data_IF_323547570074
#
_entry.id   IF_323547570074
#
_cell.length_a   1.000
_cell.length_b   1.000
_cell.length_c   1.000
_cell.angle_alpha   90.00
_cell.angle_beta   90.00
_cell.angle_gamma   90.00
#
_symmetry.space_group_name_H-M   'P 1'
#
loop_
_entity.id
_entity.type
_entity.pdbx_description
1 polymer ?
#
# COMPACT_ATOMS: atom_id res chain seq x y z
N UNK A 1 -35.92 3.12 15.71
CA UNK A 1 -34.71 3.86 15.39
C UNK A 1 -33.80 4.49 16.42
N UNK A 2 -32.74 3.57 16.27
CA UNK A 2 -31.57 3.27 17.04
C UNK A 2 -30.07 3.52 16.07
N UNK A 3 -29.58 4.74 16.24
CA UNK A 3 -28.55 5.11 15.74
C UNK A 3 -27.45 4.41 16.10
N UNK A 4 -26.38 3.68 15.29
CA UNK A 4 -25.19 3.65 15.71
C UNK A 4 -24.25 4.74 14.78
N UNK A 5 -23.60 5.60 15.72
CA UNK A 5 -22.51 6.20 15.85
C UNK A 5 -21.29 5.49 16.00
N UNK A 6 -20.71 5.36 15.00
CA UNK A 6 -19.56 4.76 14.82
C UNK A 6 -18.21 5.76 15.24
N UNK A 7 -16.86 5.57 16.39
CA UNK A 7 -16.15 6.49 16.74
C UNK A 7 -14.75 6.54 15.15
N UNK A 8 -14.42 7.63 15.62
CA UNK A 8 -13.12 8.18 14.81
C UNK A 8 -11.94 7.15 15.00
N UNK A 9 -11.40 6.84 14.16
CA UNK A 9 -9.92 5.80 14.25
C UNK A 9 -8.70 7.14 14.42
N UNK A 10 -8.06 6.84 15.33
CA UNK A 10 -6.65 8.05 15.23
C UNK A 10 -5.67 8.30 14.38
N UNK A 11 -5.59 8.96 13.98
CA UNK A 11 -4.48 9.09 12.77
C UNK A 11 -3.37 10.20 13.81
N UNK A 12 -2.11 8.88 13.80
CA UNK A 12 -1.17 9.59 13.30
C UNK A 12 -0.30 10.63 14.07
N UNK A 13 0.75 9.78 15.23
CA UNK A 13 2.18 11.01 15.82
C UNK A 13 2.90 11.98 15.09
N UNK A 14 2.78 13.24 16.10
CA UNK A 14 3.88 13.87 16.17
C UNK A 14 4.79 14.50 15.16
N UNK A 15 4.95 15.57 14.66
CA UNK A 15 5.65 16.52 14.15
C UNK A 15 6.73 18.01 15.13
N UNK A 16 7.40 17.64 15.57
CA UNK A 16 8.01 18.84 16.35
C UNK A 16 9.23 19.67 15.77
N UNK A 17 9.60 20.64 16.19
CA UNK A 17 10.83 21.29 15.28
C UNK A 17 10.61 22.24 14.39
N UNK A 18 10.55 23.42 14.14
CA UNK A 18 11.59 24.67 14.48
C UNK A 18 12.43 25.22 13.24
N UNK A 19 11.91 26.52 13.19
CA UNK A 19 12.83 27.39 12.14
C UNK A 19 11.97 28.74 12.50
N UNK A 20 12.11 29.65 12.87
CA UNK A 20 12.02 31.16 13.23
C UNK A 20 13.64 31.66 13.57
N UNK A 21 14.20 32.38 12.86
CA UNK A 21 14.35 34.00 13.18
C UNK A 21 15.54 34.53 12.10
N UNK A 22 14.95 35.73 11.49
CA UNK A 22 15.68 37.07 10.52
C UNK A 22 16.72 36.78 10.54
N UNK A 23 14.89 37.55 9.25
CA UNK A 23 16.64 38.50 8.30
C UNK A 23 16.81 40.06 8.91
N UNK A 24 18.11 40.41 8.13
CA UNK A 24 18.73 41.81 8.27
C UNK A 24 19.33 41.77 7.08
N UNK A 25 19.27 43.37 6.94
CA UNK A 25 19.15 43.82 5.33
C UNK A 25 20.38 44.86 5.88
N UNK A 26 21.87 44.70 4.83
CA UNK A 26 22.09 46.77 4.41
C UNK A 26 23.70 46.63 5.28
N UNK A 27 24.48 47.43 4.77
CA UNK A 27 24.45 47.85 3.46
C UNK A 27 25.67 48.37 3.04
N UNK A 28 26.17 48.70 1.26
CA UNK A 28 26.83 49.45 0.44
C UNK A 28 28.90 49.68 0.75
N UNK A 29 29.23 49.84 0.02
CA UNK A 29 29.97 49.90 -1.02
C UNK A 29 31.61 49.95 -1.40
N UNK A 30 32.10 50.70 -2.20
CA UNK A 30 32.83 49.87 -3.66
C UNK A 30 34.54 49.80 -4.12
N UNK A 31 34.99 49.83 -5.24
CA UNK A 31 36.26 50.12 -5.30
C UNK A 31 37.21 48.58 -5.53
N UNK A 32 37.94 48.41 -6.43
CA UNK A 32 39.04 48.78 -7.08
C UNK A 32 39.47 47.73 -7.90
N UNK A 33 39.67 47.86 -8.72
CA UNK A 33 40.10 46.95 -10.16
C UNK A 33 41.28 47.38 -10.22
N UNK A 34 42.90 47.05 -10.88
CA UNK A 34 43.27 46.91 -12.04
C UNK A 34 44.11 45.62 -12.20
N UNK A 35 44.93 45.12 -13.31
CA UNK A 35 44.42 44.76 -14.80
C UNK A 35 45.16 43.54 -15.46
N UNK A 36 44.20 42.58 -16.45
CA UNK A 36 44.70 42.27 -17.48
C UNK A 36 46.47 41.50 -17.56
N UNK A 37 46.05 40.11 -17.89
CA UNK A 37 46.82 39.21 -18.44
C UNK A 37 46.05 38.46 -19.90
N UNK A 38 46.64 37.91 -20.82
CA UNK A 38 46.44 38.02 -21.86
C UNK A 38 46.31 35.73 -22.47
N UNK A 39 45.14 35.48 -22.76
CA UNK A 39 45.17 34.27 -23.73
C UNK A 39 45.65 32.57 -23.28
N UNK A 40 44.63 31.93 -24.01
CA UNK A 40 44.74 30.53 -24.44
C UNK A 40 44.56 29.77 -23.77
N UNK A 41 43.69 28.84 -23.81
CA UNK A 41 43.41 27.30 -23.65
C UNK A 41 42.05 27.01 -23.67
N UNK A 42 41.87 25.79 -24.60
CA UNK A 42 40.92 25.14 -25.06
C UNK A 42 40.66 23.97 -23.35
N UNK A 43 38.78 23.76 -23.77
CA UNK A 43 38.13 22.37 -23.60
C UNK A 43 38.40 21.50 -22.74
N UNK A 44 37.67 21.92 -21.30
CA UNK A 44 36.82 20.32 -21.66
C UNK A 44 35.33 21.04 -20.24
N UNK A 45 34.00 20.67 -21.34
CA UNK A 45 33.01 20.49 -20.82
C UNK A 45 32.75 19.47 -19.74
N UNK A 46 33.38 19.07 -18.63
CA UNK A 46 33.19 18.49 -17.44
C UNK A 46 31.47 18.60 -17.35
N UNK A 47 30.73 18.05 -17.79
CA UNK A 47 28.99 17.34 -17.58
C UNK A 47 29.41 16.77 -16.25
N UNK A 48 29.28 17.00 -15.44
CA UNK A 48 28.94 16.40 -14.08
C UNK A 48 27.49 15.73 -14.26
N UNK A 49 27.63 14.56 -14.32
CA UNK A 49 26.44 13.55 -14.40
C UNK A 49 25.98 13.86 -12.65
N UNK A 50 24.99 14.58 -12.52
CA UNK A 50 24.33 14.95 -11.35
C UNK A 50 23.44 13.72 -10.87
N UNK A 51 23.80 13.04 -10.31
CA UNK A 51 23.09 11.44 -10.14
C UNK A 51 22.27 11.89 -9.06
N UNK A 52 20.49 12.14 -9.23
CA UNK A 52 19.70 12.41 -8.16
C UNK A 52 19.34 11.10 -7.51
N UNK A 53 19.17 11.27 -5.88
CA UNK A 53 19.20 10.20 -5.05
C UNK A 53 18.28 9.52 -5.70
N UNK A 54 18.39 8.18 -6.42
CA UNK A 54 17.05 6.96 -6.48
C UNK A 54 16.19 7.39 -5.25
N UNK A 55 14.99 7.61 -5.43
CA UNK A 55 14.22 7.67 -4.73
C UNK A 55 13.68 5.85 -4.35
N UNK A 56 13.96 5.84 -2.89
CA UNK A 56 13.76 4.27 -2.47
C UNK A 56 12.25 4.12 -2.39
N UNK A 57 11.87 3.30 -3.49
CA UNK A 57 10.48 2.92 -3.12
C UNK A 57 10.30 1.98 -2.34
N UNK A 58 9.62 2.45 -0.72
CA UNK A 58 9.37 1.41 -0.19
C UNK A 58 8.92 0.33 -0.84
N UNK A 59 9.08 -0.87 -0.42
CA UNK A 59 7.96 -2.33 -0.89
C UNK A 59 6.75 -2.38 -0.09
N UNK A 60 5.58 -2.67 -0.88
CA UNK A 60 4.28 -2.42 -0.45
C UNK A 60 4.28 -3.37 0.70
N UNK A 61 3.26 -3.14 1.48
CA UNK A 61 3.05 -4.49 2.71
C UNK A 61 2.12 -5.67 2.03
N UNK A 62 2.49 -6.20 2.71
CA UNK A 62 1.60 -7.82 1.89
C UNK A 62 0.54 -7.49 3.19
N UNK A 63 -0.26 -8.05 2.37
CA UNK A 63 -1.40 -8.58 3.02
C UNK A 63 -2.15 -9.87 3.06
N UNK A 64 -3.01 -10.78 3.98
CA UNK A 64 -3.71 -11.88 4.05
C UNK A 64 -4.89 -11.74 3.51
N UNK A 65 -5.55 -12.48 2.72
CA UNK A 65 -7.11 -12.37 2.82
C UNK A 65 -7.51 -13.74 3.45
N UNK A 66 -8.70 -13.22 4.48
CA UNK A 66 -8.99 -14.69 5.09
C UNK A 66 -10.29 -14.61 4.77
N UNK A 67 -11.25 -15.73 4.68
CA UNK A 67 -12.15 -16.08 4.87
C UNK A 67 -12.77 -17.25 5.93
N UNK A 68 -13.83 -16.45 6.41
CA UNK A 68 -14.52 -17.15 7.63
C UNK A 68 -15.61 -18.15 7.76
N UNK A 69 -15.70 -18.66 8.11
CA UNK A 69 -16.87 -19.61 8.08
C UNK A 69 -18.33 -19.14 8.48
N UNK A 70 -19.12 -20.00 7.69
CA UNK A 70 -20.72 -19.86 8.08
C UNK A 70 -21.54 -20.49 7.97
N UNK A 71 -22.45 -21.33 8.48
CA UNK A 71 -23.66 -22.09 8.58
C UNK A 71 -24.30 -22.51 7.15
N UNK A 72 -24.47 -21.63 6.25
CA UNK A 72 -25.18 -21.21 5.23
C UNK A 72 -24.83 -21.19 3.49
N UNK A 73 -23.60 -21.33 3.90
CA UNK A 73 -22.66 -21.14 2.63
C UNK A 73 -21.92 -22.35 1.81
N UNK A 74 -22.61 -23.05 0.33
CA UNK A 74 -22.41 -24.55 0.56
C UNK A 74 -20.89 -24.63 0.29
N UNK A 75 -20.00 -26.04 0.61
CA UNK A 75 -19.07 -26.20 0.46
C UNK A 75 -18.06 -26.03 -1.37
N UNK A 76 -18.97 -26.27 -1.78
CA UNK A 76 -18.75 -26.06 -3.60
C UNK A 76 -18.41 -24.82 -3.77
N UNK A 77 -19.44 -23.41 -3.25
CA UNK A 77 -19.24 -22.62 -3.45
C UNK A 77 -18.15 -21.89 -3.33
N UNK A 78 -17.68 -22.37 -1.81
CA UNK A 78 -16.24 -22.07 -1.11
C UNK A 78 -15.13 -22.29 -2.31
N UNK A 79 -15.45 -23.47 -2.77
CA UNK A 79 -14.45 -24.16 -3.42
C UNK A 79 -14.39 -23.42 -4.61
N UNK A 80 -15.25 -23.26 -5.81
CA UNK A 80 -15.49 -22.26 -6.52
C UNK A 80 -14.57 -21.21 -6.65
N UNK A 81 -14.96 -20.30 -5.24
CA UNK A 81 -14.69 -18.96 -5.22
C UNK A 81 -13.25 -18.78 -4.93
N UNK A 82 -12.75 -20.13 -4.42
CA UNK A 82 -11.08 -20.30 -3.65
C UNK A 82 -10.05 -20.51 -5.69
N UNK A 83 -11.17 -21.12 -6.46
CA UNK A 83 -10.68 -21.49 -7.62
C UNK A 83 -10.16 -20.29 -8.53
N UNK A 84 -11.56 -19.40 -8.61
CA UNK A 84 -11.81 -18.36 -9.38
C UNK A 84 -11.14 -17.17 -9.31
N UNK A 85 -11.45 -16.78 -7.82
CA UNK A 85 -10.49 -15.31 -7.27
C UNK A 85 -9.48 -15.53 -6.73
N UNK A 86 -8.64 -16.50 -6.61
CA UNK A 86 -7.63 -16.51 -5.68
C UNK A 86 -6.49 -17.78 -6.39
N UNK A 87 -7.07 -18.29 -7.51
CA UNK A 87 -5.96 -19.56 -8.41
C UNK A 87 -5.43 -20.13 -7.67
N UNK A 88 -6.89 -21.07 -6.60
CA UNK A 88 -6.15 -22.17 -6.55
C UNK A 88 -6.67 -23.52 -6.96
N UNK A 89 -5.45 -24.37 -7.59
CA UNK A 89 -6.16 -25.65 -7.61
C UNK A 89 -6.97 -26.24 -6.93
N UNK A 90 -8.21 -27.41 -7.34
CA UNK A 90 -8.76 -28.01 -6.60
C UNK A 90 -8.57 -28.33 -5.21
N UNK A 91 -7.63 -29.11 -5.25
CA UNK A 91 -7.01 -29.88 -4.17
C UNK A 91 -6.52 -28.49 -3.25
N UNK A 92 -5.63 -27.66 -3.57
CA UNK A 92 -5.81 -26.76 -2.74
C UNK A 92 -7.13 -25.85 -2.36
N UNK A 93 -7.94 -25.56 -2.66
CA UNK A 93 -9.20 -25.40 -2.97
C UNK A 93 -9.96 -25.88 -1.80
N UNK A 94 -9.97 -27.12 -1.63
CA UNK A 94 -10.45 -28.33 -0.97
C UNK A 94 -10.07 -28.07 0.39
N UNK A 95 -8.60 -27.98 0.69
CA UNK A 95 -8.06 -27.95 1.69
C UNK A 95 -8.41 -26.69 2.65
N UNK A 96 -8.30 -25.75 1.76
CA UNK A 96 -8.45 -24.62 2.27
C UNK A 96 -9.83 -24.06 3.03
N UNK A 97 -11.07 -24.83 2.13
CA UNK A 97 -12.20 -24.65 2.50
C UNK A 97 -12.68 -25.52 3.76
N UNK A 98 -11.79 -26.57 3.69
CA UNK A 98 -11.76 -28.04 5.01
C UNK A 98 -11.54 -26.95 6.20
N UNK A 99 -10.37 -25.93 6.05
CA UNK A 99 -9.58 -25.13 7.05
C UNK A 99 -11.20 -24.09 7.68
N UNK A 100 -11.25 -23.67 6.91
CA UNK A 100 -12.77 -22.70 7.04
C UNK A 100 -13.55 -23.46 8.08
N UNK A 101 -13.62 -24.84 7.41
CA UNK A 101 -15.32 -25.14 8.08
C UNK A 101 -15.05 -25.74 9.61
N UNK A 102 -13.50 -26.33 9.43
CA UNK A 102 -13.25 -27.13 11.14
C UNK A 102 -12.64 -25.78 11.53
N UNK A 103 -11.92 -24.93 11.15
CA UNK A 103 -11.19 -24.11 12.35
C UNK A 103 -11.76 -22.49 12.36
N UNK A 104 -12.98 -22.04 11.64
CA UNK A 104 -13.61 -20.94 11.92
C UNK A 104 -13.01 -20.00 10.61
N UNK A 105 -11.76 -20.46 10.20
CA UNK A 105 -10.88 -19.54 9.25
C UNK A 105 -9.73 -19.83 8.30
N UNK A 106 -9.96 -19.20 7.46
CA UNK A 106 -8.53 -19.81 6.00
C UNK A 106 -7.83 -18.46 5.47
N UNK A 107 -6.76 -18.95 5.40
CA UNK A 107 -5.82 -17.93 4.33
C UNK A 107 -6.35 -18.42 2.95
N UNK A 108 -6.72 -17.52 1.98
CA UNK A 108 -6.89 -17.63 0.93
C UNK A 108 -5.80 -17.55 0.23
N UNK A 109 -5.16 -16.49 0.33
CA UNK A 109 -3.74 -16.11 -0.22
C UNK A 109 -3.22 -14.40 0.25
N UNK A 110 -2.28 -14.40 -0.24
CA UNK A 110 -1.59 -12.56 -0.14
C UNK A 110 -0.79 -12.00 -0.66
N UNK A 111 -1.31 -10.75 -1.07
CA UNK A 111 -1.42 -10.12 -1.73
C UNK A 111 -1.15 -8.29 -1.69
N UNK A 112 -0.83 -7.59 -2.01
CA UNK A 112 -0.56 -6.01 -1.45
C UNK A 112 -1.91 -5.73 -1.30
N UNK A 113 -2.39 -4.54 -1.13
CA UNK A 113 -3.15 -3.99 -0.53
C UNK A 113 -4.43 -3.98 -1.27
N UNK A 114 -4.33 -3.24 -2.74
CA UNK A 114 -5.12 -2.93 -3.49
C UNK A 114 -5.25 -4.37 -4.24
N UNK A 115 -4.79 -5.63 -4.19
CA UNK A 115 -5.13 -6.64 -4.53
C UNK A 115 -6.11 -7.36 -3.95
N UNK A 116 -5.59 -7.16 -2.28
CA UNK A 116 -6.51 -7.85 -1.75
C UNK A 116 -8.13 -7.39 -1.17
N UNK A 117 -7.76 -5.77 -1.92
CA UNK A 117 -9.18 -5.19 -1.40
C UNK A 117 -9.99 -5.33 -2.85
N UNK A 118 -9.44 -5.19 -3.47
CA UNK A 118 -10.44 -5.47 -5.39
C UNK A 118 -11.02 -7.69 -5.00
N UNK A 119 -9.99 -8.43 -4.60
CA UNK A 119 -10.57 -9.82 -4.65
C UNK A 119 -11.27 -9.77 -3.66
N UNK A 120 -11.43 -9.09 -2.36
CA UNK A 120 -12.87 -8.96 -1.50
C UNK A 120 -13.72 -8.84 -1.33
N UNK A 121 -13.63 -7.59 -2.65
CA UNK A 121 -15.11 -6.95 -2.99
C UNK A 121 -15.35 -8.16 -4.11
N UNK A 122 -14.99 -8.21 -5.49
CA UNK A 122 -15.35 -9.58 -6.07
C UNK A 122 -16.18 -10.60 -5.60
N UNK A 123 -15.56 -11.38 -4.68
CA UNK A 123 -15.70 -12.47 -3.54
C UNK A 123 -17.39 -12.40 -2.92
N UNK A 124 -17.16 -10.93 -1.98
CA UNK A 124 -18.11 -10.68 -1.24
C UNK A 124 -19.52 -10.32 -2.27
N UNK A 125 -19.73 -9.83 -3.84
CA UNK A 125 -20.37 -9.56 -4.67
C UNK A 125 -20.61 -10.80 -5.28
N UNK A 126 -20.16 -11.32 -5.37
CA UNK A 126 -20.44 -12.89 -5.78
C UNK A 126 -21.63 -13.98 -4.87
N UNK A 127 -20.92 -13.92 -3.47
CA UNK A 127 -21.47 -14.69 -1.89
C UNK A 127 -23.06 -13.70 -2.38
N UNK A 128 -22.81 -12.65 -2.43
CA UNK A 128 -24.30 -12.12 -2.22
C UNK A 128 -25.40 -12.13 -3.27
N UNK A 129 -24.95 -11.90 -4.62
CA UNK A 129 -25.56 -12.51 -5.79
C UNK A 129 -26.25 -14.05 -5.79
N UNK A 130 -25.41 -14.83 -5.23
CA UNK A 130 -25.98 -16.27 -5.43
C UNK A 130 -26.62 -16.26 -3.30
N UNK A 131 -27.13 -15.18 -2.88
CA UNK A 131 -27.24 -15.03 -1.36
C UNK A 131 -26.88 -16.03 -0.25
N UNK A 132 -25.42 -16.20 -0.18
CA UNK A 132 -24.38 -16.57 0.34
C UNK A 132 -24.14 -15.29 1.48
N UNK A 133 -24.22 -16.06 2.63
CA UNK A 133 -23.41 -14.63 4.19
C UNK A 133 -21.93 -14.56 4.40
N UNK A 134 -21.58 -15.52 3.05
CA UNK A 134 -20.16 -15.65 3.03
C UNK A 134 -19.26 -14.29 3.21
N UNK A 135 -18.19 -14.61 4.62
CA UNK A 135 -17.60 -13.42 4.55
C UNK A 135 -16.08 -13.31 4.10
N UNK A 136 -15.31 -12.35 4.07
CA UNK A 136 -13.44 -12.22 3.54
C UNK A 136 -13.58 -11.11 3.86
N UNK A 137 -12.27 -11.14 4.84
CA UNK A 137 -11.41 -9.90 5.03
C UNK A 137 -9.97 -9.66 5.06
N UNK A 138 -9.32 -8.74 5.41
CA UNK A 138 -8.34 -8.28 4.62
C UNK A 138 -7.22 -8.68 6.66
N UNK A 139 -6.01 -8.92 6.33
CA UNK A 139 -5.31 -8.88 7.98
C UNK A 139 -3.56 -8.20 7.07
N UNK A 140 -3.47 -7.29 7.93
CA UNK A 140 -1.74 -7.16 7.49
C UNK A 140 -0.53 -7.83 7.95
N UNK A 141 0.24 -8.82 7.32
CA UNK A 141 1.05 -9.98 7.31
C UNK A 141 1.88 -9.18 8.35
#
# INVERSE_FOLDING_TARGET
MSSYDLPPYPNGRSRAALSRLESRMGPESPDSIPPRGPEDGDQDLEIGVVVRPRARTRKPSMYKVLMLNDDYTPMEFVVHVLERFFAKTRDEATSIMLQVHQRGVGICGVFTYEVAESKVTQVMDLARQNQHPLQCTIEKD
#
